data_IF_586603059770
#
_entry.id   IF_586603059770
#
_cell.length_a   1.000
_cell.length_b   1.000
_cell.length_c   1.000
_cell.angle_alpha   90.00
_cell.angle_beta   90.00
_cell.angle_gamma   90.00
#
_symmetry.space_group_name_H-M   'P 1'
#
loop_
_entity.id
_entity.type
_entity.pdbx_description
1 polymer ?
#
# COMPACT_ATOMS: atom_id res chain seq x y z
N UNK A 1 10.91 -0.45 -1.60
CA UNK A 1 9.89 -1.71 -2.32
C UNK A 1 9.35 -0.78 -3.50
N UNK A 2 9.32 -1.67 -4.43
CA UNK A 2 8.26 -0.62 -5.86
C UNK A 2 6.85 -1.64 -6.26
N UNK A 3 6.04 -0.83 -6.79
CA UNK A 3 4.61 -1.64 -7.20
C UNK A 3 4.33 -2.35 -8.34
N UNK A 4 5.72 -3.01 -8.17
CA UNK A 4 5.68 -3.58 -9.79
C UNK A 4 5.32 -3.00 -10.93
N UNK A 5 5.66 -1.40 -10.92
CA UNK A 5 5.32 -0.65 -11.65
C UNK A 5 6.04 -0.86 -12.98
N UNK A 6 6.10 0.14 -14.58
CA UNK A 6 6.51 0.12 -15.85
C UNK A 6 8.21 -0.28 -15.32
N UNK A 7 8.58 0.70 -14.58
CA UNK A 7 9.95 0.84 -13.98
C UNK A 7 10.60 -0.10 -13.33
N UNK A 8 9.73 -1.10 -12.24
CA UNK A 8 10.11 -2.00 -11.55
C UNK A 8 10.31 -3.42 -12.70
N UNK A 9 9.43 -3.36 -13.91
CA UNK A 9 9.69 -4.71 -14.99
C UNK A 9 11.00 -4.28 -15.67
N UNK A 10 11.21 -3.20 -15.43
CA UNK A 10 12.82 -2.84 -15.94
C UNK A 10 14.13 -2.63 -15.32
N UNK A 11 14.04 -3.06 -14.07
CA UNK A 11 14.90 -2.85 -13.05
C UNK A 11 15.16 -4.00 -12.23
N UNK A 12 13.98 -5.10 -12.09
CA UNK A 12 14.03 -6.08 -12.11
C UNK A 12 15.27 -7.16 -12.20
N UNK A 13 15.12 -7.25 -13.59
CA UNK A 13 15.83 -8.38 -14.10
C UNK A 13 17.40 -7.85 -14.18
N UNK A 14 17.77 -6.26 -13.58
CA UNK A 14 19.19 -5.49 -13.43
C UNK A 14 19.69 -5.69 -12.24
N UNK A 15 18.53 -6.11 -10.84
CA UNK A 15 19.21 -6.21 -9.94
C UNK A 15 19.30 -7.70 -9.54
N UNK A 16 20.88 -8.05 -8.74
CA UNK A 16 20.70 -9.06 -8.85
C UNK A 16 20.36 -9.84 -7.24
N UNK A 17 19.97 -10.74 -6.81
CA UNK A 17 19.39 -10.70 -5.86
C UNK A 17 18.29 -10.33 -5.31
N UNK A 18 17.56 -9.79 -5.61
CA UNK A 18 16.34 -9.17 -5.72
C UNK A 18 14.95 -9.82 -5.34
N UNK A 19 14.36 -9.52 -3.96
CA UNK A 19 13.26 -10.07 -3.06
C UNK A 19 12.90 -8.65 -2.22
N UNK A 20 11.20 -9.52 -2.53
CA UNK A 20 10.41 -8.62 -1.89
C UNK A 20 10.97 -8.68 -0.15
N UNK A 21 11.18 -7.46 0.56
CA UNK A 21 11.62 -7.52 2.09
C UNK A 21 10.15 -8.46 3.07
N UNK A 22 9.44 -7.90 2.68
CA UNK A 22 8.21 -8.88 3.11
C UNK A 22 6.73 -9.14 2.29
N UNK A 23 6.24 -9.76 2.33
CA UNK A 23 5.05 -10.46 1.58
C UNK A 23 3.64 -9.15 1.37
N UNK A 24 3.34 -8.51 2.69
CA UNK A 24 2.39 -7.90 2.69
C UNK A 24 2.89 -6.01 2.97
N UNK A 25 4.20 -5.62 2.36
CA UNK A 25 4.96 -4.83 2.22
C UNK A 25 4.30 -4.03 1.21
N UNK A 26 3.88 -2.92 1.26
CA UNK A 26 3.85 -2.18 -0.37
C UNK A 26 4.47 -0.86 -0.06
N UNK A 27 4.87 -0.40 -1.52
CA UNK A 27 5.74 0.51 -1.86
C UNK A 27 5.31 1.84 -0.60
N UNK A 28 6.47 3.00 -0.43
CA UNK A 28 6.07 4.06 0.21
C UNK A 28 4.99 4.90 -0.66
N UNK A 29 4.54 4.69 -2.01
CA UNK A 29 4.65 5.86 -3.40
C UNK A 29 2.55 4.78 -3.47
N UNK A 30 2.47 3.91 -2.91
CA UNK A 30 1.07 2.97 -3.44
C UNK A 30 0.53 3.60 -1.65
N UNK A 31 1.32 3.52 -0.84
CA UNK A 31 1.03 3.83 0.73
C UNK A 31 0.47 5.38 0.71
N UNK A 32 1.17 6.64 0.27
CA UNK A 32 1.11 7.96 -0.04
C UNK A 32 -0.51 7.60 -0.59
N UNK A 33 -0.20 7.23 -2.09
CA UNK A 33 -1.37 6.95 -2.62
C UNK A 33 -3.31 6.53 -1.68
N UNK A 34 -2.55 5.61 -1.37
CA UNK A 34 -3.85 4.89 -0.68
C UNK A 34 -4.58 5.92 0.01
N UNK A 35 -3.53 6.80 1.26
CA UNK A 35 -3.42 7.30 2.07
C UNK A 35 -4.63 8.74 1.70
N UNK A 36 -4.09 9.23 0.64
CA UNK A 36 -4.55 10.33 -0.16
C UNK A 36 -5.59 10.28 -0.83
N UNK A 37 -6.21 8.52 -0.73
CA UNK A 37 -7.09 8.22 -1.45
C UNK A 37 -8.41 8.35 -0.18
N UNK A 38 -7.75 7.91 1.02
CA UNK A 38 -8.26 7.81 2.40
C UNK A 38 -8.91 9.05 2.62
N UNK A 39 -7.76 9.92 3.04
CA UNK A 39 -8.35 11.32 2.93
C UNK A 39 -8.97 12.08 2.33
N UNK A 40 -9.16 11.83 0.85
CA UNK A 40 -10.33 12.36 -0.18
C UNK A 40 -11.61 11.63 0.03
N UNK A 41 -11.78 10.77 1.31
CA UNK A 41 -13.18 9.66 1.21
C UNK A 41 -13.30 9.18 -0.01
N UNK A 42 -12.33 8.69 -0.77
CA UNK A 42 -12.90 7.84 -1.79
C UNK A 42 -12.40 6.25 -1.28
N UNK A 43 -11.66 6.53 -0.20
CA UNK A 43 -11.45 5.03 0.54
C UNK A 43 -11.97 4.99 1.87
N UNK A 44 -11.85 3.94 2.48
CA UNK A 44 -11.91 3.48 4.22
C UNK A 44 -11.18 2.55 4.18
N UNK A 45 -9.52 3.06 4.98
CA UNK A 45 -9.05 2.12 5.16
C UNK A 45 -9.22 1.36 7.05
N UNK A 46 -9.40 0.04 6.92
CA UNK A 46 -9.53 -0.60 8.61
C UNK A 46 -8.71 -1.26 8.91
N UNK A 47 -8.16 -1.00 10.01
CA UNK A 47 -6.82 -1.58 11.15
C UNK A 47 -7.85 -2.78 11.61
N UNK A 48 -6.39 -4.01 10.90
CA UNK A 48 -6.90 -5.08 11.16
C UNK A 48 -7.10 -5.61 12.75
N UNK A 49 -7.89 -6.41 12.99
CA UNK A 49 -7.96 -6.76 14.72
C UNK A 49 -7.08 -7.78 14.51
N UNK A 50 -6.62 -8.70 14.29
CA UNK A 50 -5.67 -9.83 14.48
C UNK A 50 -4.90 -10.79 13.13
N UNK A 51 -4.82 -10.19 12.09
CA UNK A 51 -4.70 -10.67 10.44
C UNK A 51 -3.29 -10.56 10.35
N UNK A 52 -2.33 -11.75 10.20
CA UNK A 52 -0.94 -11.91 10.11
C UNK A 52 -0.70 -11.70 8.48
N UNK A 53 -1.63 -11.92 7.44
CA UNK A 53 -1.74 -11.05 6.33
C UNK A 53 -2.05 -9.33 6.19
N UNK A 54 -2.03 -9.11 7.10
CA UNK A 54 -2.10 -7.32 6.95
C UNK A 54 -1.19 -6.72 6.19
N UNK A 55 -1.61 -5.65 5.41
CA UNK A 55 -1.23 -4.89 4.40
C UNK A 55 -0.15 -3.61 5.62
N UNK A 56 1.18 -3.75 5.20
CA UNK A 56 1.82 -2.68 6.16
C UNK A 56 2.16 -1.30 5.04
N UNK A 57 1.44 -0.20 4.95
CA UNK A 57 1.27 1.41 4.74
C UNK A 57 2.45 1.86 5.66
N UNK A 58 3.45 2.84 4.47
CA UNK A 58 4.52 3.62 5.57
C UNK A 58 3.90 5.14 5.41
N UNK A 59 4.39 5.59 6.44
CA UNK A 59 3.56 7.08 6.35
C UNK A 59 4.22 7.52 6.15
N UNK A 60 4.38 9.00 6.02
CA UNK A 60 5.37 10.26 5.36
C UNK A 60 6.61 10.60 7.10
N UNK A 61 5.88 10.38 8.01
CA UNK A 61 6.85 10.33 9.03
C UNK A 61 7.80 9.00 9.83
N UNK A 62 7.92 7.44 8.88
CA UNK A 62 8.04 6.83 9.02
C UNK A 62 7.44 5.90 10.26
N UNK A 63 6.42 5.90 10.52
CA UNK A 63 5.07 5.63 11.32
C UNK A 63 4.25 4.26 10.07
N UNK A 64 4.57 2.97 10.44
CA UNK A 64 4.17 1.76 10.03
C UNK A 64 2.18 1.63 10.56
N UNK A 65 1.33 1.44 9.22
CA UNK A 65 0.28 1.18 9.59
C UNK A 65 -0.71 0.19 8.95
N UNK A 66 -0.79 -1.18 9.74
CA UNK A 66 -1.23 -1.88 9.03
C UNK A 66 -2.83 -1.51 9.01
N UNK A 67 -3.68 -2.17 7.92
CA UNK A 67 -4.47 -2.32 7.35
C UNK A 67 -4.98 -3.47 6.53
N UNK A 68 -6.33 -4.01 7.24
CA UNK A 68 -6.78 -5.86 6.81
C UNK A 68 -7.39 -5.25 5.79
N UNK A 69 -8.31 -4.35 5.44
CA UNK A 69 -9.22 -4.18 4.45
C UNK A 69 -9.39 -2.88 3.91
N UNK A 70 -9.68 -2.36 2.76
CA UNK A 70 -10.03 -1.83 2.05
C UNK A 70 -11.13 -1.39 1.27
N UNK A 71 -12.02 -0.64 1.54
CA UNK A 71 -13.11 -0.27 1.24
C UNK A 71 -13.41 1.06 0.05
N UNK A 72 -14.40 0.76 -0.65
CA UNK A 72 -14.04 1.95 -1.58
C UNK A 72 -15.48 2.25 -1.45
N UNK A 73 -15.62 3.80 -1.13
CA UNK A 73 -16.91 4.56 -1.14
C UNK A 73 -16.97 5.20 -2.52
N UNK A 74 -18.16 4.52 -3.33
CA UNK A 74 -18.88 5.27 -4.30
C UNK A 74 -19.39 6.33 -3.55
N UNK A 75 -19.25 7.26 -4.49
CA UNK A 75 -19.72 8.74 -4.49
C UNK A 75 -21.59 8.35 -4.49
N UNK A 76 -21.82 8.82 -3.09
CA UNK A 76 -23.78 8.86 -3.67
C UNK A 76 -23.86 10.31 -4.18
N UNK A 77 -24.24 10.06 -5.84
CA UNK A 77 -24.53 10.62 -6.17
C UNK A 77 -26.02 11.43 -5.40
N UNK A 78 -26.57 12.75 -5.38
CA UNK A 78 -27.14 13.11 -4.48
C UNK A 78 -28.10 13.67 -5.87
#
# INVERSE_FOLDING_TARGET
MLDGGRYRLLLEPLMESWQPDDPYEISAALSHALVRLESAFRLRLEKASDDSASMRLQLPNGVLRLVGEIHYRAEVSI
#
